data_IF_952940517573
#
_entry.id   IF_952940517573
#
_cell.length_a   1.000
_cell.length_b   1.000
_cell.length_c   1.000
_cell.angle_alpha   90.00
_cell.angle_beta   90.00
_cell.angle_gamma   90.00
#
_symmetry.space_group_name_H-M   'P 1'
#
loop_
_entity.id
_entity.type
_entity.pdbx_description
1 polymer ?
#
# COMPACT_ATOMS: atom_id res chain seq x y z
N UNK A 1 18.66 5.41 -5.56
CA UNK A 1 17.81 3.84 -4.80
C UNK A 1 17.10 4.07 -3.84
N UNK A 2 15.73 4.38 -3.61
CA UNK A 2 15.26 4.99 -2.75
C UNK A 2 13.88 4.47 -2.97
N UNK A 3 12.94 4.30 -1.86
CA UNK A 3 11.78 3.63 -1.45
C UNK A 3 10.88 5.02 -0.86
N UNK A 4 9.64 5.21 -1.27
CA UNK A 4 8.90 6.17 -1.41
C UNK A 4 7.18 5.21 -0.60
N UNK A 5 6.85 5.21 0.17
CA UNK A 5 5.05 5.04 0.55
C UNK A 5 4.12 5.95 0.15
N UNK A 6 3.20 5.82 -0.20
CA UNK A 6 2.22 6.54 -0.09
C UNK A 6 0.62 5.51 -0.14
N UNK A 7 -0.46 6.27 0.02
CA UNK A 7 -1.43 5.36 0.16
C UNK A 7 -2.80 5.53 -1.28
N UNK A 8 -3.92 4.53 -0.93
CA UNK A 8 -4.97 5.42 -1.61
C UNK A 8 -5.40 6.80 -2.58
N UNK A 9 -4.78 5.62 -4.16
CA UNK A 9 -5.15 6.52 -5.61
C UNK A 9 -6.74 6.34 -5.26
N UNK A 10 -7.12 5.25 -5.00
CA UNK A 10 -8.67 5.19 -5.61
C UNK A 10 -8.50 5.60 -7.27
N UNK A 11 -8.04 5.24 -8.03
CA UNK A 11 -7.93 5.08 -9.87
C UNK A 11 -8.72 6.52 -10.32
N UNK A 12 -9.69 6.49 -10.52
CA UNK A 12 -10.45 7.26 -11.63
C UNK A 12 -11.65 7.89 -10.16
N UNK A 13 -11.66 7.20 -9.49
CA UNK A 13 -12.54 7.98 -8.58
C UNK A 13 -12.24 9.00 -7.46
N UNK A 14 -11.02 9.28 -7.35
CA UNK A 14 -10.43 10.36 -7.26
C UNK A 14 -9.45 10.86 -8.05
N UNK A 15 -8.84 11.95 -7.40
CA UNK A 15 -7.97 13.00 -8.75
C UNK A 15 -6.38 12.30 -7.65
N UNK A 16 -5.89 11.38 -7.26
CA UNK A 16 -5.26 10.73 -6.44
C UNK A 16 -3.98 10.87 -7.25
N UNK A 17 -4.09 10.28 -9.08
CA UNK A 17 -2.82 10.21 -9.53
C UNK A 17 -2.38 11.74 -9.77
N UNK A 18 -2.72 12.48 -9.31
CA UNK A 18 -2.22 13.91 -9.51
C UNK A 18 -1.17 13.67 -9.12
N UNK A 19 -1.40 13.51 -7.72
CA UNK A 19 -0.07 13.60 -6.59
C UNK A 19 1.77 13.32 -7.39
N UNK A 20 1.37 12.23 -7.89
CA UNK A 20 2.38 11.81 -8.73
C UNK A 20 3.08 12.84 -10.32
N UNK A 21 2.55 14.14 -10.47
CA UNK A 21 3.20 15.10 -11.52
C UNK A 21 4.06 15.75 -11.03
N UNK A 22 5.02 16.05 -11.75
CA UNK A 22 6.12 16.32 -12.03
C UNK A 22 5.82 17.93 -10.86
N UNK A 23 4.57 18.68 -11.02
CA UNK A 23 4.17 19.69 -10.53
C UNK A 23 3.97 20.15 -8.67
N UNK A 24 3.20 18.39 -8.70
CA UNK A 24 2.66 18.36 -6.99
C UNK A 24 3.93 17.59 -6.80
N UNK A 25 4.72 16.97 -6.71
CA UNK A 25 5.62 15.95 -6.61
C UNK A 25 6.99 15.92 -7.35
N UNK A 26 8.01 17.34 -7.31
CA UNK A 26 8.62 17.52 -8.12
C UNK A 26 10.14 16.66 -7.90
N UNK A 27 10.43 16.18 -6.75
CA UNK A 27 11.24 15.25 -6.22
C UNK A 27 11.05 13.86 -6.84
N UNK A 28 9.72 13.80 -7.42
CA UNK A 28 9.34 12.51 -8.46
C UNK A 28 10.37 12.31 -9.75
N UNK A 29 10.75 13.56 -10.32
CA UNK A 29 11.73 14.01 -11.62
C UNK A 29 12.54 13.23 -11.50
N UNK A 30 13.59 13.39 -10.05
CA UNK A 30 14.98 12.63 -9.90
C UNK A 30 15.06 11.08 -9.45
N UNK A 31 14.00 10.76 -9.50
CA UNK A 31 13.86 9.18 -9.78
C UNK A 31 14.60 8.37 -10.79
N UNK A 32 14.80 7.56 -10.44
CA UNK A 32 15.47 6.26 -11.42
C UNK A 32 14.39 4.70 -11.40
N UNK A 33 14.65 4.04 -12.23
CA UNK A 33 13.52 2.94 -12.48
C UNK A 33 14.29 1.90 -11.36
N UNK A 34 15.02 1.99 -11.02
CA UNK A 34 15.46 1.44 -9.41
C UNK A 34 15.51 1.97 -8.22
N UNK A 35 15.05 2.83 -8.56
CA UNK A 35 13.88 3.80 -6.97
C UNK A 35 12.01 3.23 -7.06
N UNK A 36 11.51 3.06 -5.92
CA UNK A 36 10.58 2.01 -6.22
C UNK A 36 9.40 3.09 -5.05
N UNK A 37 8.31 3.30 -5.87
CA UNK A 37 7.26 4.37 -4.94
C UNK A 37 6.20 3.03 -4.67
N UNK A 38 5.74 2.79 -3.76
CA UNK A 38 4.63 1.83 -3.13
C UNK A 38 3.55 2.54 -2.73
N UNK A 39 2.16 1.99 -3.17
CA UNK A 39 0.94 2.68 -2.72
C UNK A 39 0.57 1.32 -1.85
N UNK A 40 -0.10 1.72 -0.94
CA UNK A 40 -0.47 0.72 0.27
C UNK A 40 -1.81 0.60 0.11
N UNK A 41 -2.37 0.32 -1.07
CA UNK A 41 -3.57 -0.29 -1.36
C UNK A 41 -4.28 0.65 -2.12
N UNK A 42 -5.75 0.54 -2.70
CA UNK A 42 -6.56 1.08 -3.30
C UNK A 42 -5.51 1.90 -4.71
N UNK A 43 -5.01 1.06 -5.20
CA UNK A 43 -4.36 1.84 -6.64
C UNK A 43 -5.42 1.96 -7.61
N UNK A 44 -6.08 1.12 -7.90
CA UNK A 44 -7.47 1.43 -8.55
C UNK A 44 -7.81 1.63 -9.56
N UNK A 45 -6.30 1.24 -10.55
CA UNK A 45 -6.86 1.13 -12.18
C UNK A 45 -6.50 -0.05 -12.98
N UNK A 46 -6.63 -1.13 -12.12
CA UNK A 46 -7.12 -2.21 -12.77
C UNK A 46 -8.32 -2.68 -12.69
N UNK A 47 -9.40 -2.08 -12.96
CA UNK A 47 -10.83 -2.26 -12.85
C UNK A 47 -12.08 -3.11 -13.80
N UNK A 48 -11.66 -2.61 -15.27
CA UNK A 48 -12.20 -3.24 -16.58
C UNK A 48 -11.51 -3.75 -17.44
N UNK A 49 -10.82 -2.84 -17.62
CA UNK A 49 -9.72 -3.57 -18.61
C UNK A 49 -9.80 -2.52 -19.57
N UNK A 50 -10.48 -1.42 -19.92
CA UNK A 50 -11.12 -0.26 -20.10
C UNK A 50 -9.42 0.64 -20.52
N UNK A 51 -9.98 1.35 -22.17
CA UNK A 51 -9.01 2.21 -22.40
C UNK A 51 -8.32 3.34 -21.85
N UNK A 52 -9.18 3.89 -20.30
CA UNK A 52 -9.12 4.97 -19.40
C UNK A 52 -8.13 3.60 -18.54
N UNK A 53 -8.36 2.90 -17.93
CA UNK A 53 -7.58 2.55 -17.10
C UNK A 53 -6.03 1.85 -18.04
N UNK A 54 -5.87 1.28 -19.08
CA UNK A 54 -5.14 1.49 -20.03
C UNK A 54 -4.09 2.71 -20.12
N UNK A 55 -4.95 3.60 -20.12
CA UNK A 55 -4.34 4.91 -20.25
C UNK A 55 -3.57 5.66 -19.34
N UNK A 56 -4.03 5.33 -17.54
CA UNK A 56 -3.50 5.71 -16.73
C UNK A 56 -2.37 4.69 -16.32
N UNK A 57 -2.32 3.25 -16.56
CA UNK A 57 -1.49 2.27 -16.03
C UNK A 57 -0.17 2.74 -16.99
N UNK A 58 -0.07 3.30 -18.23
CA UNK A 58 1.00 3.55 -19.64
C UNK A 58 1.35 4.86 -18.33
N UNK A 59 0.62 5.94 -18.04
CA UNK A 59 0.44 7.07 -17.31
C UNK A 59 1.65 6.72 -16.19
N UNK A 60 1.40 5.71 -15.40
CA UNK A 60 2.09 5.30 -14.20
C UNK A 60 3.39 4.50 -14.91
N UNK A 61 3.46 3.84 -15.69
CA UNK A 61 5.00 3.49 -16.78
C UNK A 61 5.56 4.08 -17.17
N UNK A 62 5.08 5.42 -17.51
CA UNK A 62 6.00 6.62 -17.72
C UNK A 62 6.83 7.39 -16.69
N UNK A 63 6.46 7.16 -15.49
CA UNK A 63 6.65 7.25 -14.51
C UNK A 63 8.35 7.00 -14.65
N UNK A 64 9.73 7.72 -13.88
CA UNK A 64 10.97 7.57 -13.96
C UNK A 64 11.46 6.36 -12.98
N UNK A 65 10.50 6.21 -12.56
CA UNK A 65 10.48 5.02 -11.19
C UNK A 65 9.65 3.84 -11.76
N UNK A 66 10.11 2.76 -10.75
CA UNK A 66 9.04 1.88 -10.42
C UNK A 66 8.03 2.01 -9.71
N UNK A 67 6.80 1.69 -10.02
CA UNK A 67 5.42 1.70 -8.86
C UNK A 67 5.03 0.59 -8.43
N UNK A 68 4.85 -0.14 -7.03
CA UNK A 68 4.30 -0.72 -7.02
C UNK A 68 3.34 -0.91 -5.83
N UNK A 69 2.34 -1.50 -5.66
CA UNK A 69 0.82 -1.49 -4.77
C UNK A 69 0.68 -2.92 -4.46
N UNK A 70 0.31 -2.67 -3.05
CA UNK A 70 -0.42 -3.49 -2.37
C UNK A 70 -1.76 -3.33 -2.88
N UNK A 71 -2.42 -4.44 -3.35
CA UNK A 71 -3.78 -4.90 -3.44
C UNK A 71 -4.96 -4.37 -1.70
N UNK A 72 -5.49 -3.30 -1.91
CA UNK A 72 -6.93 -3.28 -0.99
C UNK A 72 -8.50 -3.82 -1.42
N UNK A 73 -9.40 -3.16 -0.83
CA UNK A 73 -10.88 -3.34 -1.46
C UNK A 73 -11.24 -2.65 -2.40
N UNK A 74 -10.69 -1.80 -2.83
CA UNK A 74 -11.00 -1.16 -4.06
C UNK A 74 -10.33 -1.56 -5.78
N UNK A 75 -9.66 -2.78 -5.64
CA UNK A 75 -9.28 -3.34 -6.59
C UNK A 75 -10.56 -4.50 -7.43
N UNK A 76 -10.60 -4.50 -8.54
CA UNK A 76 -11.20 -5.93 -9.28
C UNK A 76 -9.92 -7.00 -8.95
N UNK A 77 -10.25 -7.63 -7.89
CA UNK A 77 -9.61 -9.19 -8.20
C UNK A 77 -9.52 -10.03 -8.55
N UNK A 78 -10.39 -10.12 -9.48
CA UNK A 78 -10.66 -11.06 -10.77
C UNK A 78 -9.56 -10.66 -11.54
N UNK A 79 -9.65 -9.68 -12.03
CA UNK A 79 -8.53 -9.01 -13.30
C UNK A 79 -7.12 -9.08 -12.60
N UNK A 80 -6.81 -9.04 -11.37
CA UNK A 80 -5.99 -9.28 -10.29
C UNK A 80 -5.06 -10.25 -10.76
N UNK A 81 -5.76 -11.23 -10.51
CA UNK A 81 -5.44 -12.74 -10.36
C UNK A 81 -5.11 -13.28 -11.24
N UNK A 82 -5.97 -12.70 -12.71
CA UNK A 82 -5.82 -13.01 -14.12
C UNK A 82 -4.16 -12.59 -14.74
N UNK A 83 -3.88 -11.75 -14.15
CA UNK A 83 -2.38 -11.12 -14.57
C UNK A 83 -1.39 -11.92 -14.75
N UNK A 84 0.17 -11.78 -15.55
CA UNK A 84 1.14 -12.54 -15.65
C UNK A 84 1.73 -12.52 -14.11
N UNK A 85 2.56 -13.39 -14.15
CA UNK A 85 3.34 -13.48 -12.45
C UNK A 85 4.81 -13.93 -12.72
N UNK A 86 5.51 -12.90 -11.93
CA UNK A 86 6.69 -13.01 -12.38
C UNK A 86 7.42 -12.72 -10.63
N UNK A 87 9.10 -13.60 -10.65
CA UNK A 87 9.85 -12.99 -9.31
C UNK A 87 10.79 -11.31 -9.46
N UNK A 88 10.45 -10.94 -8.54
CA UNK A 88 10.75 -9.50 -8.60
C UNK A 88 11.48 -9.24 -6.94
N UNK A 89 12.78 -8.88 -6.77
CA UNK A 89 13.11 -8.60 -5.47
C UNK A 89 12.87 -9.88 -4.12
N UNK A 90 12.99 -10.74 -4.80
CA UNK A 90 12.93 -12.15 -4.12
C UNK A 90 11.43 -12.40 -3.56
N UNK A 91 10.34 -11.79 -4.12
CA UNK A 91 8.90 -12.61 -3.76
C UNK A 91 8.25 -12.48 -5.33
N UNK A 92 7.02 -12.50 -5.17
CA UNK A 92 6.45 -12.52 -6.41
C UNK A 92 5.42 -11.65 -6.39
N UNK A 93 5.47 -11.20 -7.96
CA UNK A 93 4.43 -9.96 -8.25
C UNK A 93 3.89 -10.44 -9.20
N UNK A 94 2.49 -9.52 -9.31
CA UNK A 94 1.87 -9.52 -10.86
C UNK A 94 2.15 -8.68 -11.48
N UNK A 95 2.56 -8.73 -12.83
CA UNK A 95 2.66 -8.07 -13.81
C UNK A 95 2.18 -7.34 -14.39
N UNK A 96 1.84 -5.58 -14.24
CA UNK A 96 0.23 -4.95 -14.73
C UNK A 96 1.12 -4.50 -15.83
N UNK A 97 2.43 -4.17 -15.89
CA UNK A 97 3.27 -3.09 -16.67
C UNK A 97 5.01 -3.88 -16.54
N UNK A 98 5.50 -3.41 -17.36
CA UNK A 98 7.03 -3.89 -16.84
C UNK A 98 7.43 -3.14 -15.61
N UNK A 99 7.23 -2.01 -15.07
CA UNK A 99 7.31 -1.14 -13.56
C UNK A 99 6.36 -0.61 -13.46
N UNK A 100 5.05 -1.43 -13.19
CA UNK A 100 3.81 -1.40 -12.71
C UNK A 100 3.24 -2.88 -11.93
N UNK A 101 3.64 -2.75 -10.80
CA UNK A 101 3.67 -4.21 -9.79
C UNK A 101 2.66 -4.07 -8.83
N UNK A 102 1.85 -5.35 -8.80
CA UNK A 102 1.22 -5.39 -7.86
C UNK A 102 2.10 -6.65 -6.49
N UNK A 103 2.52 -6.24 -5.52
CA UNK A 103 3.33 -7.25 -4.42
C UNK A 103 1.95 -7.83 -4.05
N UNK A 104 2.35 -9.24 -4.41
CA UNK A 104 1.39 -10.33 -4.10
C UNK A 104 1.25 -10.21 -2.43
N UNK A 105 0.26 -10.95 -2.04
CA UNK A 105 0.18 -10.91 -0.50
C UNK A 105 0.81 -11.78 0.57
N UNK A 106 1.66 -11.39 1.22
CA UNK A 106 2.44 -12.30 2.05
C UNK A 106 4.08 -12.62 1.72
N UNK A 107 4.59 -11.80 0.75
CA UNK A 107 5.97 -11.83 -0.27
C UNK A 107 6.41 -11.36 0.95
N UNK A 108 7.80 -11.14 1.33
CA UNK A 108 8.69 -10.27 2.17
C UNK A 108 10.16 -10.23 0.39
N UNK A 109 9.99 -9.15 0.33
CA UNK A 109 10.88 -8.56 -0.73
C UNK A 109 12.16 -8.07 -0.11
N UNK A 110 13.56 -8.30 -0.85
CA UNK A 110 14.60 -7.06 -0.63
C UNK A 110 14.28 -6.46 -1.55
N UNK A 111 14.09 -5.04 -1.00
CA UNK A 111 14.61 -3.98 -2.15
C UNK A 111 15.82 -3.11 -1.86
N UNK A 112 17.07 -3.44 -2.24
CA UNK A 112 18.20 -2.69 -2.36
C UNK A 112 18.43 -3.09 -1.02
N UNK A 113 18.73 -4.32 -0.01
CA UNK A 113 18.88 -4.46 1.34
C UNK A 113 18.01 -3.92 2.18
N UNK A 114 16.75 -3.70 1.98
CA UNK A 114 15.70 -3.32 2.64
C UNK A 114 14.15 -4.49 2.18
N UNK A 115 14.31 -5.06 3.36
CA UNK A 115 13.25 -5.54 3.67
C UNK A 115 11.86 -5.46 3.91
N UNK A 116 11.37 -5.37 2.64
CA UNK A 116 9.37 -4.59 3.29
C UNK A 116 8.41 -6.36 2.90
N UNK A 117 7.77 -6.32 4.14
CA UNK A 117 6.55 -7.12 4.01
C UNK A 117 5.68 -6.77 3.23
N UNK A 118 4.61 -7.41 1.88
CA UNK A 118 3.65 -6.52 1.43
C UNK A 118 2.39 -7.54 2.11
N UNK A 119 1.61 -7.10 2.62
CA UNK A 119 -0.05 -7.78 2.60
C UNK A 119 -1.37 -6.41 2.36
N UNK A 120 -1.55 -7.17 1.23
CA UNK A 120 -2.98 -6.57 0.86
C UNK A 120 -4.18 -6.76 1.32
N UNK A 121 -5.26 -6.40 1.10
CA UNK A 121 -7.09 -6.66 1.50
C UNK A 121 -7.68 -6.02 2.37
N UNK A 122 -8.76 -5.93 2.44
CA UNK A 122 -9.44 -5.28 3.50
C UNK A 122 -11.08 -5.52 3.46
N UNK A 123 -11.92 -5.12 4.32
CA UNK A 123 -12.93 -5.60 4.28
C UNK A 123 -13.79 -4.42 3.77
N UNK A 124 -14.50 -4.44 2.31
CA UNK A 124 -15.46 -3.49 2.12
C UNK A 124 -16.67 -3.08 3.04
N UNK A 125 -16.85 -1.92 3.68
CA UNK A 125 -18.04 -1.65 4.90
C UNK A 125 -19.08 -1.68 4.75
N UNK A 126 -19.31 -0.91 2.82
CA UNK A 126 -20.70 -1.09 1.83
C UNK A 126 -21.15 -2.10 1.25
N UNK A 127 -20.14 -3.46 1.80
CA UNK A 127 -20.84 -4.86 0.90
C UNK A 127 -21.94 -4.45 0.21
N UNK A 128 -22.97 -4.68 1.28
CA UNK A 128 -24.40 -4.54 1.66
C UNK A 128 -25.48 -4.39 0.00
N UNK A 129 -24.33 -2.95 -0.42
CA UNK A 129 -24.55 -2.39 -1.64
C UNK A 129 -24.52 -2.29 -2.46
N UNK A 130 -23.23 -3.72 -2.92
CA UNK A 130 -22.38 -3.87 -3.81
C UNK A 130 -22.69 -4.97 -4.55
N UNK A 131 -22.35 -5.06 -5.74
CA UNK A 131 -22.30 -6.36 -6.54
C UNK A 131 -21.38 -7.57 -6.51
N UNK A 132 -21.26 -8.31 -5.92
CA UNK A 132 -20.38 -9.55 -5.94
C UNK A 132 -20.32 -9.87 -7.52
N UNK A 133 -18.65 -9.98 -7.35
CA UNK A 133 -18.33 -10.30 -8.85
C UNK A 133 -18.27 -8.85 -9.93
N UNK A 134 -18.36 -7.38 -9.37
CA UNK A 134 -18.13 -6.32 -9.99
C UNK A 134 -18.39 -5.10 -9.47
N UNK A 135 -18.60 -5.28 -8.67
CA UNK A 135 -18.13 -4.07 -7.76
C UNK A 135 -17.16 -3.83 -6.05
N UNK A 136 -17.92 -5.58 -5.71
CA UNK A 136 -17.36 -6.11 -4.80
C UNK A 136 -16.73 -7.27 -4.94
N UNK A 137 -15.55 -7.96 -4.08
CA UNK A 137 -15.52 -9.78 -4.12
C UNK A 137 -14.82 -9.89 -2.99
N UNK A 138 -15.73 -11.02 -2.89
CA UNK A 138 -15.17 -11.76 -1.61
C UNK A 138 -13.49 -11.78 -1.80
N UNK A 139 -12.77 -12.01 -2.65
CA UNK A 139 -11.18 -12.02 -2.77
C UNK A 139 -10.47 -10.69 -2.16
N UNK A 140 -11.27 -9.42 -2.05
CA UNK A 140 -11.18 -8.37 -0.92
C UNK A 140 -10.05 -9.13 0.57
N UNK A 141 -10.67 -10.21 0.85
CA UNK A 141 -10.28 -10.83 2.15
C UNK A 141 -9.19 -11.63 1.94
N UNK A 142 -7.94 -12.06 2.47
CA UNK A 142 -7.52 -12.97 2.29
C UNK A 142 -7.31 -14.18 2.41
N UNK A 143 -7.09 -15.64 1.56
CA UNK A 143 -7.69 -16.40 1.58
C UNK A 143 -6.23 -17.12 2.80
N UNK A 144 -7.03 -18.17 3.51
CA UNK A 144 -6.27 -19.45 4.07
C UNK A 144 -5.07 -19.46 4.01
N UNK A 145 -5.04 -19.60 2.21
CA UNK A 145 -3.61 -19.98 1.69
C UNK A 145 -2.55 -18.84 1.63
N UNK A 146 -3.19 -17.91 1.98
CA UNK A 146 -2.19 -16.53 1.29
C UNK A 146 -1.78 -15.95 3.17
N UNK A 147 -2.55 -16.24 4.14
CA UNK A 147 -2.01 -16.32 5.50
C UNK A 147 -1.04 -17.72 5.65
N UNK A 148 -1.27 -18.87 5.13
CA UNK A 148 -0.34 -19.68 5.32
C UNK A 148 1.00 -19.18 4.61
N UNK A 149 1.06 -18.82 3.56
CA UNK A 149 2.14 -18.04 2.52
C UNK A 149 2.74 -17.64 3.62
N UNK A 150 2.12 -16.05 3.68
CA UNK A 150 2.98 -15.19 5.18
C UNK A 150 3.83 -15.50 5.80
N UNK A 151 3.12 -16.29 6.73
CA UNK A 151 4.06 -16.86 8.20
C UNK A 151 5.00 -17.63 7.72
N UNK A 152 4.93 -18.31 6.30
CA UNK A 152 5.89 -19.37 5.87
C UNK A 152 7.04 -18.04 5.51
N UNK A 153 6.75 -17.32 4.90
CA UNK A 153 7.98 -16.33 4.38
C UNK A 153 8.02 -15.86 5.39
N UNK A 154 7.56 -15.27 6.33
CA UNK A 154 8.15 -14.51 8.04
C UNK A 154 8.88 -15.94 8.36
N UNK A 155 8.22 -16.98 8.21
CA UNK A 155 9.10 -18.14 9.11
C UNK A 155 10.79 -18.28 8.52
N UNK A 156 10.57 -17.80 6.99
CA UNK A 156 12.09 -18.00 6.79
C UNK A 156 12.63 -16.56 6.45
N UNK A 157 12.06 -15.51 6.77
CA UNK A 157 12.64 -14.09 7.29
C UNK A 157 13.36 -14.00 8.70
N UNK A 158 12.93 -15.42 9.33
CA UNK A 158 13.31 -15.17 10.68
C UNK A 158 12.10 -14.23 11.17
N UNK A 159 11.07 -13.99 11.28
CA UNK A 159 10.28 -12.98 11.34
C UNK A 159 10.69 -11.59 12.16
N UNK A 160 11.86 -11.40 11.32
CA UNK A 160 12.21 -9.97 11.21
C UNK A 160 12.02 -9.76 9.45
N UNK A 161 11.67 -8.15 9.66
CA UNK A 161 11.90 -7.18 8.30
C UNK A 161 11.77 -5.88 8.64
N UNK A 162 12.66 -4.78 7.72
CA UNK A 162 12.74 -3.69 8.32
C UNK A 162 11.48 -2.96 8.12
N UNK A 163 10.41 -3.04 7.14
CA UNK A 163 8.84 -2.55 6.98
C UNK A 163 8.22 -3.59 6.43
N UNK A 164 6.46 -2.90 7.13
CA UNK A 164 5.55 -3.46 6.65
C UNK A 164 4.64 -2.54 5.94
N UNK A 165 4.16 -2.97 4.63
CA UNK A 165 3.28 -2.27 3.90
C UNK A 165 1.88 -3.10 3.84
N UNK A 166 1.15 -2.91 4.23
CA UNK A 166 -0.87 -2.89 4.14
C UNK A 166 -1.05 -1.83 3.65
N UNK A 167 -2.77 -2.87 3.76
CA UNK A 167 -4.03 -1.74 3.23
C UNK A 167 -4.59 -1.56 4.57
N UNK A 168 -5.15 -2.40 5.08
CA UNK A 168 -5.73 -2.58 5.98
C UNK A 168 -5.08 -2.79 7.56
N UNK A 169 -5.65 -1.79 8.92
CA UNK A 169 -4.68 -1.59 9.93
C UNK A 169 -4.81 -2.87 10.84
N UNK A 170 -3.59 -3.24 12.10
CA UNK A 170 -4.01 -4.20 12.94
C UNK A 170 -5.17 -4.08 13.62
N UNK A 171 -5.88 -4.96 14.13
CA UNK A 171 -6.91 -5.15 15.18
C UNK A 171 -6.81 -3.81 16.23
N UNK A 172 -5.79 -3.56 16.94
CA UNK A 172 -6.00 -2.53 17.65
C UNK A 172 -6.23 -1.10 17.38
N UNK A 173 -5.41 -0.89 16.21
CA UNK A 173 -5.45 0.39 15.61
C UNK A 173 -6.55 0.38 14.56
N UNK A 174 -6.96 -0.55 14.02
CA UNK A 174 -8.79 -0.96 13.54
C UNK A 174 -9.99 0.01 14.09
N UNK A 175 -9.93 -0.80 15.13
CA UNK A 175 -11.03 -0.56 16.41
C UNK A 175 -10.97 0.99 16.61
N UNK A 176 -10.00 1.53 16.89
CA UNK A 176 -10.42 3.00 16.91
C UNK A 176 -10.36 3.73 15.82
N UNK A 177 -9.82 3.71 14.42
CA UNK A 177 -9.73 4.27 13.71
C UNK A 177 -11.25 4.17 12.46
N UNK A 178 -11.80 3.34 12.97
CA UNK A 178 -13.22 2.67 12.45
C UNK A 178 -14.27 3.50 13.45
N UNK A 179 -13.93 3.68 14.24
CA UNK A 179 -14.94 4.79 15.46
C UNK A 179 -14.43 6.18 14.57
N UNK A 180 -13.20 6.66 14.53
CA UNK A 180 -13.46 7.73 14.02
C UNK A 180 -13.45 8.41 12.82
N UNK A 181 -13.90 7.17 11.76
CA UNK A 181 -14.44 7.36 10.71
C UNK A 181 -15.73 6.99 10.82
N UNK A 182 -16.74 7.03 11.74
CA UNK A 182 -18.06 6.14 11.82
C UNK A 182 -18.34 5.39 10.92
N UNK A 183 -16.94 4.42 11.13
CA UNK A 183 -17.49 3.12 10.52
C UNK A 183 -17.67 2.03 11.38
N UNK A 184 -18.23 0.66 10.93
CA UNK A 184 -18.71 -0.11 11.55
C UNK A 184 -17.31 -1.03 12.02
N UNK A 185 -16.70 -1.40 13.06
CA UNK A 185 -15.66 -2.07 13.46
C UNK A 185 -16.60 -3.51 13.11
N UNK A 186 -16.01 -4.23 12.24
CA UNK A 186 -15.99 -5.39 12.19
C UNK A 186 -14.78 -6.43 12.41
N UNK A 187 -14.92 -6.96 13.69
CA UNK A 187 -13.60 -8.25 14.24
C UNK A 187 -13.47 -9.18 13.26
N UNK A 188 -12.77 -8.67 12.09
CA UNK A 188 -12.58 -9.59 10.25
C UNK A 188 -11.27 -10.32 10.67
N UNK A 189 -10.98 -11.35 10.22
CA UNK A 189 -10.15 -12.12 10.06
C UNK A 189 -8.92 -11.29 9.81
N UNK A 190 -9.03 -10.33 8.59
CA UNK A 190 -7.23 -9.61 7.96
C UNK A 190 -6.81 -9.00 9.41
N UNK A 191 -7.50 -8.60 10.10
CA UNK A 191 -7.37 -7.47 11.26
C UNK A 191 -7.09 -8.34 12.10
N UNK A 192 -7.46 -9.16 12.91
CA UNK A 192 -6.87 -10.13 13.52
C UNK A 192 -5.50 -10.98 13.64
N UNK A 193 -5.45 -11.29 11.80
CA UNK A 193 -4.08 -11.91 11.68
C UNK A 193 -3.10 -10.74 11.53
N UNK A 194 -3.42 -9.63 11.05
CA UNK A 194 -2.36 -8.38 11.39
C UNK A 194 -1.85 -7.96 12.40
N UNK A 195 -3.04 -8.12 13.93
CA UNK A 195 -2.56 -7.71 15.25
C UNK A 195 -1.49 -9.24 15.45
N UNK A 196 -1.46 -10.37 14.88
CA UNK A 196 -0.76 -11.32 15.19
C UNK A 196 0.58 -10.79 14.99
N UNK A 197 0.50 -10.44 13.21
CA UNK A 197 1.91 -10.12 12.88
C UNK A 197 2.74 -8.96 13.92
N UNK A 198 1.74 -7.84 14.16
CA UNK A 198 2.19 -6.69 14.59
C UNK A 198 2.93 -6.82 16.40
N UNK A 199 2.07 -8.37 16.74
CA UNK A 199 2.95 -8.72 18.39
C UNK A 199 3.76 -9.61 18.38
N UNK A 200 4.40 -10.17 17.24
CA UNK A 200 5.36 -10.52 16.89
C UNK A 200 6.49 -10.35 15.97
N UNK A 201 6.36 -9.57 14.93
CA UNK A 201 6.88 -9.44 13.91
C UNK A 201 8.24 -8.13 14.53
N UNK A 202 9.62 -8.21 13.98
CA UNK A 202 10.61 -7.30 14.44
C UNK A 202 10.16 -6.28 13.27
N UNK A 203 9.98 -5.46 13.73
CA UNK A 203 10.05 -4.21 12.23
C UNK A 203 10.07 -2.37 12.49
N UNK A 204 10.49 -1.55 11.50
CA UNK A 204 11.00 -0.26 12.39
C UNK A 204 9.55 0.55 11.89
N UNK A 205 8.67 0.26 10.67
CA UNK A 205 7.88 1.54 10.29
C UNK A 205 6.55 0.36 9.74
N UNK A 206 5.90 0.33 9.78
CA UNK A 206 4.36 -0.15 9.46
C UNK A 206 3.40 1.10 8.48
N UNK A 207 3.35 0.86 7.31
CA UNK A 207 2.78 1.43 6.52
C UNK A 207 1.59 1.20 6.37
N UNK A 208 0.06 2.01 6.40
CA UNK A 208 -0.85 1.44 6.15
C UNK A 208 -2.22 2.46 5.59
N UNK A 209 -3.01 2.21 4.80
CA UNK A 209 -4.12 3.05 4.22
C UNK A 209 -5.59 2.87 4.78
N UNK A 210 -6.70 2.77 3.53
CA UNK A 210 -7.89 2.74 4.00
C UNK A 210 -8.46 3.75 4.75
N UNK A 211 -8.07 4.22 5.75
CA UNK A 211 -8.74 5.34 6.62
C UNK A 211 -8.37 6.91 5.80
N UNK A 212 -7.69 7.03 5.10
CA UNK A 212 -7.59 8.56 4.58
C UNK A 212 -7.57 9.56 5.46
N UNK A 213 -6.20 9.09 5.70
CA UNK A 213 -5.48 10.04 6.77
C UNK A 213 -4.01 10.18 6.49
N UNK A 214 -3.39 11.09 7.35
CA UNK A 214 -1.98 10.61 7.30
C UNK A 214 -1.31 11.42 8.31
N UNK A 215 -1.30 10.68 8.64
CA UNK A 215 -0.94 10.42 10.48
C UNK A 215 -0.02 9.35 11.22
N UNK A 216 1.19 9.42 12.29
CA UNK A 216 1.55 8.66 13.17
C UNK A 216 0.47 8.54 14.31
N UNK A 217 0.13 7.13 14.35
CA UNK A 217 -0.85 6.44 15.38
C UNK A 217 0.20 6.06 16.51
N UNK A 218 1.02 5.95 16.41
CA UNK A 218 2.19 6.13 17.12
C UNK A 218 3.69 5.83 16.83
N UNK A 219 5.14 5.51 17.65
CA UNK A 219 6.28 5.19 17.18
C UNK A 219 6.49 4.33 16.06
N UNK A 220 5.80 3.40 15.54
CA UNK A 220 5.78 2.40 14.47
C UNK A 220 4.47 2.71 13.36
N UNK A 221 3.54 3.34 13.55
CA UNK A 221 2.54 2.85 12.79
C UNK A 221 1.94 3.89 12.09
N UNK A 222 2.05 4.86 11.08
CA UNK A 222 2.00 5.32 9.83
C UNK A 222 1.04 5.16 8.53
N UNK A 223 -0.41 5.55 9.43
CA UNK A 223 -1.51 5.60 8.37
C UNK A 223 -1.10 6.78 7.47
N UNK A 224 -1.49 6.28 6.20
CA UNK A 224 -0.95 7.38 4.86
C UNK A 224 -1.90 7.03 3.50
N UNK A 225 -2.00 8.33 3.08
CA UNK A 225 -3.17 8.49 2.11
C UNK A 225 -2.67 9.54 1.09
N UNK A 226 -2.49 10.92 1.36
CA UNK A 226 -1.97 12.36 0.62
C UNK A 226 -0.62 11.81 0.35
N UNK A 227 0.35 11.48 1.62
CA UNK A 227 1.60 11.94 1.54
C UNK A 227 2.65 11.28 0.72
N UNK A 228 3.64 11.50 0.41
CA UNK A 228 4.61 10.71 -0.56
C UNK A 228 5.48 10.58 0.39
N UNK A 229 5.91 9.96 1.41
CA UNK A 229 7.11 9.94 2.33
C UNK A 229 8.01 8.89 1.99
N UNK A 230 9.81 9.19 2.61
CA UNK A 230 10.53 8.08 2.06
C UNK A 230 9.88 6.78 3.41
N UNK A 231 10.72 5.61 2.73
CA UNK A 231 10.38 4.30 3.48
C UNK A 231 10.83 5.18 4.86
N UNK A 232 12.07 5.26 5.10
CA UNK A 232 13.15 5.59 6.19
C UNK A 232 12.51 6.58 7.08
N UNK A 233 11.38 7.15 6.75
CA UNK A 233 10.45 8.14 7.72
C UNK A 233 10.08 7.55 9.35
N UNK A 234 10.37 8.23 9.89
CA UNK A 234 9.70 8.22 11.58
C UNK A 234 9.22 9.03 12.46
N UNK A 235 8.30 8.61 13.02
CA UNK A 235 7.30 9.85 13.61
C UNK A 235 8.00 10.78 14.89
N UNK A 236 9.36 10.52 15.16
CA UNK A 236 10.34 11.75 15.65
C UNK A 236 10.82 12.89 14.64
N UNK A 237 10.57 12.59 12.98
CA UNK A 237 10.43 13.82 12.19
C UNK A 237 9.06 14.26 11.96
N UNK A 238 7.99 13.59 11.92
CA UNK A 238 6.95 14.72 12.01
C UNK A 238 6.58 15.91 13.03
N UNK A 239 7.71 15.55 14.50
CA UNK A 239 7.21 16.37 15.24
C UNK A 239 7.57 18.22 15.11
N UNK A 240 8.85 17.67 13.62
CA UNK A 240 9.47 19.64 13.20
C UNK A 240 8.25 20.05 12.66
N UNK A 241 7.17 19.36 11.98
CA UNK A 241 5.89 19.24 10.87
C UNK A 241 5.38 20.37 11.27
N UNK A 242 5.09 20.41 12.78
CA UNK A 242 4.31 21.95 13.24
C UNK A 242 5.40 23.38 13.23
N UNK A 243 5.75 23.61 12.21
CA UNK A 243 5.81 24.87 11.89
C UNK A 243 6.45 25.20 10.12
N UNK A 244 5.77 26.27 9.73
CA UNK A 244 5.68 26.70 8.73
C UNK A 244 7.10 27.61 8.75
N UNK A 245 7.84 26.42 7.69
CA UNK A 245 9.39 27.24 7.69
C UNK A 245 10.11 26.34 6.31
N UNK A 246 9.05 25.87 5.47
CA UNK A 246 10.05 25.52 3.72
C UNK A 246 9.89 26.69 2.76
N UNK A 247 9.33 28.13 3.20
CA UNK A 247 9.51 29.29 2.40
C UNK A 247 10.05 30.36 2.64
N UNK A 248 11.27 30.30 2.78
CA UNK A 248 12.68 31.81 3.22
C UNK A 248 13.79 30.78 2.80
N UNK A 249 14.55 30.77 1.69
CA UNK A 249 15.58 31.08 1.16
C UNK A 249 15.65 30.11 -0.17
N UNK A 250 15.62 30.96 -1.55
CA UNK A 250 16.73 32.27 -1.80
C UNK A 250 15.99 32.97 -2.91
N UNK A 251 16.03 34.46 -2.79
CA UNK A 251 15.87 35.64 -3.70
C UNK A 251 16.69 34.90 -5.03
#
# INVERSE_FOLDING_TARGET
>A
MSIFVTGDVHGVAEYGASRFSSRVWPLGRTLTRDDVVIVAGDFGFIWSGSNTDKYWLDWFESKPWTTCFVDGNHENHHLLAGLPMREWNGGLVHEVRPHVLHLMRGEVFDITGTTVLAMGGAASHDKQWRQEGKTWWPEEMPSEREIKHCRASLDRAGWKVDYVVTHEAPVDLADELCMECNREFYDDSLQAFLGELDGRLDYRTWFFGHYHDDEWRDDKHRLIYQDIVPIEARCADGQDETASDYFEQER
#
